data_IF_069899889289
#
_entry.id   IF_069899889289
#
_cell.length_a   1.000
_cell.length_b   1.000
_cell.length_c   1.000
_cell.angle_alpha   90.00
_cell.angle_beta   90.00
_cell.angle_gamma   90.00
#
_symmetry.space_group_name_H-M   'P 1'
#
loop_
_entity.id
_entity.type
_entity.pdbx_description
1 polymer ?
#
# COMPACT_ATOMS: atom_id res chain seq x y z
N UNK A 1 -52.92 -13.79 42.81
CA UNK A 1 -52.56 -13.83 42.98
C UNK A 1 -51.63 -13.86 42.30
N UNK A 2 -51.57 -13.75 41.64
CA UNK A 2 -49.91 -13.82 41.49
C UNK A 2 -49.72 -13.26 40.07
N UNK A 3 -49.23 -12.70 39.97
CA UNK A 3 -48.73 -12.71 38.94
C UNK A 3 -47.39 -13.09 38.81
N UNK A 4 -46.86 -12.78 38.01
CA UNK A 4 -46.25 -12.72 37.90
C UNK A 4 -45.16 -12.26 36.89
N UNK A 5 -44.52 -12.08 36.29
CA UNK A 5 -43.76 -11.45 36.02
C UNK A 5 -42.62 -11.85 34.71
N UNK A 6 -42.50 -11.56 34.28
CA UNK A 6 -41.52 -11.73 33.74
C UNK A 6 -41.08 -11.56 33.06
N UNK A 7 -39.91 -11.07 32.54
CA UNK A 7 -39.40 -10.44 32.45
C UNK A 7 -38.67 -10.79 31.41
N UNK A 8 -38.20 -10.89 30.37
CA UNK A 8 -37.97 -10.73 29.35
C UNK A 8 -36.37 -10.54 29.33
N UNK A 9 -36.34 -10.49 29.08
CA UNK A 9 -34.89 -10.02 29.19
C UNK A 9 -34.62 -10.02 27.67
N UNK A 10 -34.30 -9.78 27.29
CA UNK A 10 -33.56 -9.63 25.76
C UNK A 10 -32.58 -9.24 25.97
N UNK A 11 -31.40 -9.86 25.65
CA UNK A 11 -30.55 -9.25 25.36
C UNK A 11 -30.36 -9.59 24.13
N UNK A 12 -29.91 -8.54 23.50
CA UNK A 12 -29.52 -8.45 22.93
C UNK A 12 -28.43 -8.49 22.37
N UNK A 13 -27.93 -9.27 21.70
CA UNK A 13 -26.99 -9.27 21.65
C UNK A 13 -26.29 -8.55 20.54
N UNK A 14 -25.88 -8.14 20.36
CA UNK A 14 -25.33 -7.41 19.81
C UNK A 14 -24.31 -7.77 19.46
N UNK A 15 -23.63 -8.45 18.59
CA UNK A 15 -23.10 -8.64 18.31
C UNK A 15 -22.12 -7.73 17.77
N UNK A 16 -21.72 -7.55 17.52
CA UNK A 16 -20.74 -6.65 17.25
C UNK A 16 -20.18 -7.03 16.20
N UNK A 17 -20.17 -6.82 15.72
CA UNK A 17 -19.55 -7.49 14.95
C UNK A 17 -18.42 -7.07 13.81
N UNK A 18 -17.83 -6.93 14.79
CA UNK A 18 -16.98 -5.96 14.33
C UNK A 18 -16.85 -5.92 13.14
N UNK A 19 -17.02 -6.24 13.01
CA UNK A 19 -16.80 -5.77 11.67
C UNK A 19 -15.55 -5.00 11.70
N UNK A 20 -15.45 -5.13 11.36
CA UNK A 20 -14.95 -4.22 10.51
C UNK A 20 -13.90 -4.31 10.24
N UNK A 21 -13.43 -4.64 10.76
CA UNK A 21 -12.49 -4.57 9.82
C UNK A 21 -12.10 -4.42 9.00
N UNK A 22 -12.60 -4.27 8.06
CA UNK A 22 -12.19 -4.01 7.04
C UNK A 22 -11.06 -3.26 7.02
N UNK A 23 -9.96 -3.06 7.56
CA UNK A 23 -9.70 -2.14 6.70
C UNK A 23 -8.85 -2.16 6.16
N UNK A 24 -8.35 -1.12 4.88
CA UNK A 24 -7.54 -1.21 4.19
C UNK A 24 -6.76 -1.30 4.24
N UNK A 25 -5.82 -2.13 3.23
CA UNK A 25 -4.27 -2.60 3.59
C UNK A 25 -3.54 -0.77 3.88
N UNK A 26 -2.68 -0.95 4.50
CA UNK A 26 -1.95 0.07 4.62
C UNK A 26 -1.29 0.58 3.24
N UNK A 27 -1.29 2.36 3.51
CA UNK A 27 -0.41 2.59 2.25
C UNK A 27 0.98 2.49 2.66
N UNK A 28 2.02 2.71 1.48
CA UNK A 28 3.16 2.51 2.13
C UNK A 28 3.83 3.27 0.79
N UNK A 29 4.82 4.16 1.56
CA UNK A 29 5.73 5.05 0.89
C UNK A 29 7.18 4.71 0.84
N UNK A 30 7.40 4.65 -0.49
CA UNK A 30 9.19 4.42 -0.32
C UNK A 30 9.19 5.86 -0.71
N UNK A 31 10.84 6.33 -0.41
CA UNK A 31 11.87 7.63 -0.70
C UNK A 31 12.13 7.41 -1.93
N UNK A 32 12.69 8.11 -2.60
CA UNK A 32 13.49 8.63 -3.62
C UNK A 32 14.36 9.35 -3.31
N UNK A 33 15.88 9.51 -3.01
CA UNK A 33 16.55 10.24 -2.45
C UNK A 33 17.84 9.77 -2.61
N UNK A 34 19.02 10.77 -3.04
CA UNK A 34 20.38 9.97 -2.92
C UNK A 34 20.62 9.25 -3.88
N UNK A 35 19.64 9.34 -5.11
CA UNK A 35 19.84 8.29 -6.14
C UNK A 35 19.12 6.54 -5.55
N UNK A 36 18.69 6.65 -5.12
CA UNK A 36 18.07 5.30 -4.03
C UNK A 36 16.93 5.38 -3.82
N UNK A 37 16.20 3.93 -3.73
CA UNK A 37 14.89 4.08 -3.46
C UNK A 37 14.73 3.17 -1.85
N UNK A 38 14.23 3.82 -1.07
CA UNK A 38 14.40 3.81 0.55
C UNK A 38 13.21 3.50 1.34
N UNK A 39 12.48 2.15 1.33
CA UNK A 39 13.64 1.13 1.40
C UNK A 39 13.64 0.49 -0.01
N UNK A 40 14.81 -0.11 -0.02
CA UNK A 40 14.76 -0.70 -1.50
C UNK A 40 14.02 -1.87 -1.68
N UNK A 41 13.26 -2.70 -0.37
CA UNK A 41 12.40 -4.06 -0.60
C UNK A 41 11.44 -3.62 0.17
N UNK A 42 10.25 -4.11 -0.21
CA UNK A 42 8.89 -3.38 0.62
C UNK A 42 8.38 -4.82 0.39
N UNK A 43 7.41 -5.38 1.57
CA UNK A 43 6.39 -6.01 1.43
C UNK A 43 5.02 -5.69 1.80
N UNK A 44 3.68 -5.96 0.74
CA UNK A 44 2.54 -5.32 0.98
C UNK A 44 1.56 -6.58 0.75
N UNK A 45 0.30 -6.38 1.27
CA UNK A 45 -0.86 -6.92 1.29
C UNK A 45 -1.30 -7.08 -0.40
N UNK A 46 -2.02 -7.89 -0.77
CA UNK A 46 -2.63 -7.96 -2.19
C UNK A 46 -3.51 -6.59 -1.58
N UNK A 47 -3.92 -5.63 -2.40
CA UNK A 47 -4.74 -4.50 -2.58
C UNK A 47 -4.12 -3.34 -1.69
N UNK A 48 -2.79 -3.53 -1.37
CA UNK A 48 -1.89 -1.93 -1.14
C UNK A 48 -1.76 -1.12 -2.29
N UNK A 49 -1.47 0.35 -1.87
CA UNK A 49 -1.15 1.10 -2.88
C UNK A 49 0.00 1.69 -1.84
N UNK A 50 1.31 1.22 -3.02
CA UNK A 50 2.77 2.19 -3.05
C UNK A 50 2.74 3.08 -3.69
N UNK A 51 3.40 4.24 -2.51
CA UNK A 51 3.86 5.53 -2.96
C UNK A 51 4.69 5.59 -3.06
N UNK A 52 5.66 6.35 -4.20
CA UNK A 52 7.08 6.69 -4.46
C UNK A 52 7.08 8.02 -4.49
N UNK A 53 7.72 8.72 -3.49
CA UNK A 53 7.87 10.12 -3.44
C UNK A 53 9.52 10.91 -4.10
N UNK A 54 9.45 11.52 -4.84
CA UNK A 54 11.42 11.81 -5.31
C UNK A 54 11.06 13.07 -3.91
N UNK A 55 12.39 13.11 -3.19
CA UNK A 55 12.96 13.95 -2.77
C UNK A 55 14.56 14.04 -3.10
N UNK A 56 14.42 13.67 -4.00
CA UNK A 56 15.90 14.15 -4.69
C UNK A 56 15.56 15.18 -5.34
N UNK A 57 16.98 16.49 -5.67
CA UNK A 57 16.51 17.43 -6.80
C UNK A 57 16.94 17.17 -8.26
N UNK A 58 16.75 15.89 -8.37
CA UNK A 58 16.79 15.70 -9.96
C UNK A 58 15.39 14.85 -10.22
N UNK A 59 15.14 14.69 -11.70
CA UNK A 59 14.56 13.55 -11.88
C UNK A 59 14.65 12.34 -11.95
N UNK A 60 13.55 11.74 -11.61
CA UNK A 60 13.75 10.12 -11.09
C UNK A 60 12.77 9.78 -12.12
N UNK A 61 12.19 8.27 -12.07
CA UNK A 61 11.15 7.57 -12.62
C UNK A 61 11.17 6.36 -11.75
N UNK A 62 9.78 5.56 -11.97
CA UNK A 62 9.63 4.43 -11.25
C UNK A 62 8.68 3.74 -12.60
N UNK A 63 10.00 2.35 -13.01
CA UNK A 63 9.31 1.68 -14.33
C UNK A 63 9.31 0.41 -14.10
N UNK A 64 7.93 -0.72 -14.45
CA UNK A 64 8.19 -1.96 -13.59
C UNK A 64 9.24 -2.88 -14.76
N UNK A 65 9.97 -3.49 -14.45
CA UNK A 65 10.50 -4.38 -14.90
C UNK A 65 9.93 -5.07 -16.07
N UNK A 66 9.11 -5.41 -15.81
CA UNK A 66 7.87 -6.28 -16.41
C UNK A 66 6.80 -5.36 -16.80
N UNK A 67 6.47 -4.08 -17.01
CA UNK A 67 6.21 -3.26 -17.82
C UNK A 67 4.45 -3.21 -17.44
N UNK A 68 4.61 -3.61 -15.71
CA UNK A 68 3.24 -4.03 -15.08
C UNK A 68 3.14 -2.45 -14.53
N UNK A 69 3.71 -1.55 -14.58
CA UNK A 69 3.72 -0.55 -13.97
C UNK A 69 4.91 0.87 -14.11
N UNK A 70 4.53 2.24 -14.39
CA UNK A 70 5.58 3.25 -15.18
C UNK A 70 4.54 4.67 -14.61
N UNK A 71 6.07 5.27 -14.28
CA UNK A 71 5.37 6.56 -13.95
C UNK A 71 5.58 7.45 -15.08
N UNK A 72 5.64 8.77 -15.04
CA UNK A 72 6.10 9.89 -15.51
C UNK A 72 7.22 10.12 -15.15
N UNK A 73 7.99 11.04 -15.31
CA UNK A 73 9.40 11.66 -14.96
C UNK A 73 8.71 12.57 -13.61
N UNK A 74 9.17 12.04 -12.50
CA UNK A 74 8.83 12.96 -11.07
C UNK A 74 10.10 14.14 -11.11
N UNK A 75 9.50 15.13 -10.46
CA UNK A 75 10.36 15.71 -10.16
C UNK A 75 10.37 16.23 -9.05
N UNK A 76 11.19 16.90 -8.11
CA UNK A 76 11.18 16.91 -7.32
C UNK A 76 10.04 17.04 -6.18
N UNK A 77 9.53 16.32 -5.25
CA UNK A 77 8.42 16.50 -4.85
C UNK A 77 7.71 15.49 -5.44
N UNK A 78 7.66 15.34 -6.50
CA UNK A 78 6.40 14.64 -7.39
C UNK A 78 6.44 13.33 -6.54
N UNK A 79 5.06 12.60 -6.85
CA UNK A 79 4.84 10.85 -6.25
C UNK A 79 4.08 10.52 -7.43
N UNK A 80 4.70 8.88 -7.36
CA UNK A 80 3.83 8.28 -7.91
C UNK A 80 2.88 6.75 -7.11
N UNK A 81 1.94 6.58 -7.35
CA UNK A 81 1.67 6.09 -7.04
C UNK A 81 0.80 4.42 -7.69
N UNK A 82 0.65 2.99 -7.01
CA UNK A 82 0.40 1.94 -7.95
C UNK A 82 -0.57 1.25 -6.90
N UNK A 83 -1.69 0.47 -7.15
CA UNK A 83 -2.10 -0.55 -6.15
C UNK A 83 -1.68 -1.62 -6.99
N UNK A 84 -1.59 -2.17 -5.92
CA UNK A 84 -1.18 -3.66 -6.61
C UNK A 84 -2.27 -4.64 -6.64
N UNK A 85 -2.97 -5.46 -7.29
CA UNK A 85 -4.26 -6.04 -6.80
C UNK A 85 -3.39 -7.73 -7.00
N UNK A 86 -2.41 -8.01 -7.24
CA UNK A 86 -1.72 -9.64 -7.59
C UNK A 86 -0.88 -9.97 -7.14
N UNK A 87 -0.90 -11.18 -6.38
CA UNK A 87 0.28 -11.38 -5.59
C UNK A 87 1.69 -11.77 -6.57
N UNK A 88 2.80 -11.11 -5.86
CA UNK A 88 4.21 -11.35 -7.16
C UNK A 88 5.03 -10.87 -6.61
N UNK A 89 6.05 -10.56 -6.98
CA UNK A 89 7.37 -10.35 -7.14
C UNK A 89 7.52 -8.98 -8.27
N UNK A 90 7.42 -7.78 -7.98
CA UNK A 90 7.67 -6.48 -8.88
C UNK A 90 8.72 -5.89 -8.90
N UNK A 91 9.91 -6.05 -9.46
CA UNK A 91 10.88 -5.43 -9.40
C UNK A 91 10.91 -4.16 -10.26
N UNK A 92 11.53 -3.25 -9.97
CA UNK A 92 11.80 -2.16 -10.65
C UNK A 92 12.55 -0.99 -10.77
N UNK A 93 12.79 0.37 -11.14
CA UNK A 93 13.94 0.76 -11.82
C UNK A 93 13.76 2.18 -12.15
N UNK A 94 14.94 2.88 -11.81
CA UNK A 94 14.95 4.24 -12.77
C UNK A 94 15.31 4.40 -14.07
N UNK A 95 14.44 4.68 -14.80
CA UNK A 95 14.78 4.74 -16.29
C UNK A 95 15.88 5.29 -16.86
N UNK A 96 16.36 6.97 -15.92
CA UNK A 96 16.77 7.88 -15.81
C UNK A 96 18.73 7.30 -14.63
N UNK A 97 18.55 6.59 -14.27
CA UNK A 97 19.88 5.84 -13.45
C UNK A 97 19.75 4.36 -13.29
N UNK A 98 19.63 3.63 -13.97
CA UNK A 98 18.95 2.35 -14.52
C UNK A 98 19.70 1.28 -13.28
N UNK A 99 20.35 1.84 -12.61
CA UNK A 99 21.13 1.23 -11.57
C UNK A 99 20.43 1.76 -10.40
N UNK A 100 19.31 1.86 -10.35
CA UNK A 100 18.90 2.53 -9.11
C UNK A 100 17.53 1.16 -8.80
N UNK A 101 17.17 0.39 -8.23
CA UNK A 101 16.31 -1.06 -7.96
C UNK A 101 15.73 -0.69 -6.74
N UNK A 102 14.71 -1.61 -6.98
CA UNK A 102 13.85 -1.71 -6.39
C UNK A 102 13.15 -3.14 -6.21
N UNK A 103 12.35 -3.53 -5.11
CA UNK A 103 10.78 -4.22 -5.64
C UNK A 103 10.19 -4.38 -4.45
N UNK A 104 8.93 -4.57 -4.90
CA UNK A 104 7.60 -4.89 -3.96
C UNK A 104 7.24 -6.18 -3.89
N UNK A 105 7.41 -6.75 -2.76
CA UNK A 105 6.80 -8.07 -2.72
C UNK A 105 4.99 -8.16 -2.38
N UNK A 106 4.12 -8.89 -3.24
CA UNK A 106 2.82 -8.69 -2.77
C UNK A 106 2.51 -9.92 -2.67
N UNK A 107 2.22 -10.03 -1.24
CA UNK A 107 1.17 -11.40 -0.78
C UNK A 107 0.69 -11.73 0.65
#
# INVERSE_FOLDING_TARGET
>A
MRTILYIGVLIAACCGVAAAAQSKPAATEITIDNFSFTPPDVKVPVGATVTWANHDDIPHTVVSTDKVFKSKVLDSDEKYAYTFSTAGTFTYFCSIHPKMTGKVIVQ
#
